data_IF_267657646763
#
_entry.id   IF_267657646763
#
_cell.length_a   1.000
_cell.length_b   1.000
_cell.length_c   1.000
_cell.angle_alpha   90.00
_cell.angle_beta   90.00
_cell.angle_gamma   90.00
#
_symmetry.space_group_name_H-M   'P 1'
#
loop_
_entity.id
_entity.type
_entity.pdbx_description
1 polymer ?
#
# COMPACT_ATOMS: atom_id res chain seq x y z
N UNK A 1 -66.83 -52.71 26.61
CA UNK A 1 -66.51 -52.30 25.88
C UNK A 1 -65.78 -50.85 26.19
N UNK A 2 -64.27 -50.62 26.58
CA UNK A 2 -63.59 -49.87 26.72
C UNK A 2 -62.65 -49.07 25.69
N UNK A 3 -63.29 -47.83 25.44
CA UNK A 3 -62.66 -46.95 24.33
C UNK A 3 -61.64 -46.00 24.98
N UNK A 4 -60.43 -46.70 24.25
CA UNK A 4 -59.19 -45.39 24.67
C UNK A 4 -59.04 -44.87 23.84
N UNK A 5 -58.99 -43.36 23.70
CA UNK A 5 -58.29 -41.95 22.84
C UNK A 5 -56.90 -42.14 22.89
N UNK A 6 -56.88 -42.30 21.08
CA UNK A 6 -55.05 -42.27 20.59
C UNK A 6 -55.35 -40.72 20.48
N UNK A 7 -53.93 -40.50 21.35
CA UNK A 7 -53.53 -38.68 21.61
C UNK A 7 -52.23 -38.81 19.81
N UNK A 8 -52.81 -37.75 18.70
CA UNK A 8 -52.20 -37.55 18.15
C UNK A 8 -51.24 -36.65 18.55
N UNK A 9 -49.75 -36.68 18.75
CA UNK A 9 -48.89 -35.46 19.26
C UNK A 9 -48.18 -35.03 17.66
N UNK A 10 -48.49 -33.54 17.26
CA UNK A 10 -47.75 -32.99 16.36
C UNK A 10 -46.64 -32.57 16.47
N UNK A 11 -45.72 -32.91 15.88
CA UNK A 11 -44.51 -32.75 16.26
C UNK A 11 -44.05 -31.32 15.17
N UNK A 12 -44.60 -30.16 15.45
CA UNK A 12 -44.14 -28.75 15.23
C UNK A 12 -42.49 -28.90 14.92
N UNK A 13 -41.80 -29.48 14.10
CA UNK A 13 -40.62 -28.81 13.36
C UNK A 13 -40.49 -27.74 13.11
N UNK A 14 -39.90 -26.38 14.24
CA UNK A 14 -39.65 -25.18 13.83
C UNK A 14 -38.41 -25.09 13.43
N UNK A 15 -38.04 -25.26 12.01
CA UNK A 15 -37.01 -24.80 11.93
C UNK A 15 -36.77 -23.21 12.11
N UNK A 16 -35.25 -22.87 12.67
CA UNK A 16 -34.90 -21.89 13.05
C UNK A 16 -33.91 -21.32 12.17
N UNK A 17 -34.54 -20.80 10.76
CA UNK A 17 -33.64 -20.05 9.85
C UNK A 17 -33.01 -19.18 10.49
N UNK A 18 -31.96 -19.56 11.41
CA UNK A 18 -31.21 -18.27 11.35
C UNK A 18 -30.52 -17.21 10.35
N UNK A 19 -31.28 -16.46 9.85
CA UNK A 19 -30.54 -15.59 9.00
C UNK A 19 -29.21 -14.93 10.27
N UNK A 20 -28.15 -15.01 9.66
CA UNK A 20 -27.09 -14.33 10.03
C UNK A 20 -27.45 -12.58 9.30
N UNK A 21 -28.01 -12.01 10.94
CA UNK A 21 -27.90 -10.40 10.24
C UNK A 21 -26.27 -10.17 10.23
N UNK A 22 -26.11 -9.59 9.52
CA UNK A 22 -25.10 -8.73 8.36
C UNK A 22 -24.98 -7.86 9.54
N UNK A 23 -24.02 -7.78 10.46
CA UNK A 23 -23.54 -6.62 11.32
C UNK A 23 -23.64 -5.54 10.61
N UNK A 24 -24.38 -4.25 10.42
CA UNK A 24 -24.45 -2.83 9.86
C UNK A 24 -23.21 -2.60 9.86
N UNK A 25 -22.44 -2.55 8.90
CA UNK A 25 -21.31 -2.08 7.96
C UNK A 25 -21.66 -0.59 8.80
N UNK A 26 -20.89 0.18 9.92
CA UNK A 26 -20.95 1.00 10.14
C UNK A 26 -20.06 1.64 9.25
N UNK A 27 -20.62 2.35 8.33
CA UNK A 27 -20.08 3.56 7.21
C UNK A 27 -19.39 4.30 8.14
N UNK A 28 -17.79 4.13 7.78
CA UNK A 28 -16.62 4.72 8.30
C UNK A 28 -17.47 6.70 8.34
N UNK A 29 -17.66 7.06 9.79
CA UNK A 29 -17.84 8.71 9.42
C UNK A 29 -16.63 9.31 8.92
N UNK A 30 -15.38 8.35 9.09
CA UNK A 30 -14.13 9.20 8.68
C UNK A 30 -13.13 9.48 7.28
N UNK A 31 -14.36 8.89 6.32
CA UNK A 31 -13.66 8.40 5.46
C UNK A 31 -12.42 7.71 4.70
N UNK A 32 -12.08 6.79 6.15
CA UNK A 32 -10.90 5.82 5.65
C UNK A 32 -11.95 4.63 5.07
N UNK A 33 -11.30 3.56 4.67
CA UNK A 33 -11.99 2.45 4.54
C UNK A 33 -12.46 1.48 5.75
N UNK A 34 -13.72 0.76 5.95
CA UNK A 34 -13.70 0.64 7.24
C UNK A 34 -13.03 -0.07 8.09
N UNK A 35 -12.51 -1.28 7.15
CA UNK A 35 -11.49 -2.28 7.33
C UNK A 35 -10.60 -1.94 7.79
N UNK A 36 -9.47 -0.69 7.57
CA UNK A 36 -8.01 -0.55 7.44
C UNK A 36 -8.21 0.17 9.56
N UNK A 37 -9.27 0.38 10.32
CA UNK A 37 -9.26 0.79 11.85
C UNK A 37 -9.00 -0.22 12.23
N UNK A 38 -8.70 -1.22 12.56
CA UNK A 38 -8.17 -2.43 13.45
C UNK A 38 -7.43 -3.41 12.40
N UNK A 39 -6.81 -3.07 11.09
CA UNK A 39 -6.20 -3.92 10.68
C UNK A 39 -4.87 -3.54 10.69
N UNK A 40 -3.84 -5.06 10.64
CA UNK A 40 -2.62 -4.77 10.92
C UNK A 40 -1.76 -5.02 9.84
N UNK A 41 -0.85 -4.58 9.16
CA UNK A 41 0.06 -4.72 7.90
C UNK A 41 1.57 -5.37 8.18
N UNK A 42 1.48 -6.42 7.03
CA UNK A 42 2.90 -7.01 6.79
C UNK A 42 3.56 -6.60 5.95
N UNK A 43 4.81 -5.96 5.85
CA UNK A 43 5.66 -5.80 5.16
C UNK A 43 6.16 -7.23 4.09
N UNK A 44 6.30 -6.51 3.13
CA UNK A 44 6.93 -8.05 2.17
C UNK A 44 7.81 -7.80 1.02
N UNK A 45 8.92 -8.08 1.22
CA UNK A 45 9.76 -7.90 0.23
C UNK A 45 10.39 -9.24 -0.51
N UNK A 46 9.61 -8.85 -1.61
CA UNK A 46 9.60 -10.44 -2.81
C UNK A 46 10.85 -10.85 -3.02
N UNK A 47 11.57 -10.14 -2.89
CA UNK A 47 13.00 -11.27 -3.64
C UNK A 47 13.83 -12.01 -2.19
N UNK A 48 13.25 -11.03 -1.17
CA UNK A 48 13.65 -11.93 -0.12
C UNK A 48 13.04 -12.63 0.53
N UNK A 49 12.16 -13.03 0.56
CA UNK A 49 11.05 -13.61 0.92
C UNK A 49 11.09 -15.19 1.16
N UNK A 50 11.11 -15.46 -0.38
CA UNK A 50 11.41 -16.61 -1.04
C UNK A 50 12.89 -17.27 -1.23
N UNK A 51 13.47 -18.38 -1.26
CA UNK A 51 14.63 -18.80 -2.25
C UNK A 51 14.73 -18.27 -4.06
N UNK A 52 13.21 -18.36 -4.06
CA UNK A 52 12.64 -18.45 -5.70
C UNK A 52 12.51 -16.68 -6.11
N UNK A 53 12.14 -15.85 -5.10
CA UNK A 53 12.09 -14.20 -4.82
C UNK A 53 10.73 -14.10 -5.83
N UNK A 54 9.57 -15.17 -6.22
CA UNK A 54 8.95 -14.63 -6.96
C UNK A 54 7.34 -14.60 -6.11
N UNK A 55 6.41 -14.05 -6.76
CA UNK A 55 4.94 -14.21 -6.57
C UNK A 55 4.20 -15.37 -6.12
N UNK A 56 4.32 -16.43 -6.66
CA UNK A 56 3.80 -17.70 -6.98
C UNK A 56 4.00 -18.59 -5.57
N UNK A 57 5.94 -18.01 -5.38
CA UNK A 57 6.34 -19.14 -4.06
C UNK A 57 6.00 -18.42 -2.83
N UNK A 58 5.82 -17.11 -2.81
CA UNK A 58 5.26 -16.10 -1.59
C UNK A 58 3.97 -16.62 -1.44
N UNK A 59 2.83 -16.93 -2.25
CA UNK A 59 1.59 -17.22 -2.22
C UNK A 59 1.24 -18.23 -1.50
N UNK A 60 2.51 -19.61 -0.84
CA UNK A 60 2.29 -20.65 -0.21
C UNK A 60 2.59 -20.74 0.92
N UNK A 61 2.87 -19.04 1.09
CA UNK A 61 2.70 -18.22 3.16
C UNK A 61 1.87 -17.76 3.30
N UNK A 62 0.76 -17.50 2.39
CA UNK A 62 -0.81 -17.07 2.54
C UNK A 62 -1.46 -17.56 4.11
N UNK A 63 -1.31 -19.04 4.45
CA UNK A 63 -1.66 -19.69 5.36
C UNK A 63 -1.64 -19.64 6.37
N UNK A 64 0.00 -19.62 6.54
CA UNK A 64 0.76 -19.03 7.65
C UNK A 64 0.47 -17.57 8.29
N UNK A 65 0.62 -16.56 7.55
CA UNK A 65 0.10 -15.33 7.40
C UNK A 65 -1.18 -14.93 8.22
N UNK A 66 -2.49 -16.07 7.24
CA UNK A 66 -3.39 -15.90 8.15
C UNK A 66 -3.58 -16.47 9.28
N UNK A 67 -2.82 -17.51 9.70
CA UNK A 67 -2.96 -17.90 11.27
C UNK A 67 -1.95 -17.49 12.23
N UNK A 68 -1.08 -16.17 11.74
CA UNK A 68 -0.60 -14.95 12.18
C UNK A 68 -1.48 -14.06 12.62
N UNK A 69 -2.54 -13.98 11.88
CA UNK A 69 -3.60 -12.69 11.65
C UNK A 69 -3.53 -11.37 11.55
N UNK A 70 -2.34 -11.63 10.36
CA UNK A 70 -2.21 -10.62 9.16
C UNK A 70 -3.61 -10.42 8.27
N UNK A 71 -3.52 -9.46 8.06
CA UNK A 71 -5.15 -8.67 7.35
C UNK A 71 -4.50 -7.93 5.97
N UNK A 72 -3.47 -7.14 6.39
CA UNK A 72 -3.20 -6.45 5.49
C UNK A 72 -1.72 -6.68 4.82
N UNK A 73 -1.36 -7.02 3.38
CA UNK A 73 -0.18 -7.64 2.57
C UNK A 73 0.27 -6.49 1.95
N UNK A 74 1.08 -5.81 2.54
CA UNK A 74 1.81 -4.15 1.76
C UNK A 74 3.43 -5.03 0.92
N UNK A 75 3.08 -4.94 -0.47
CA UNK A 75 4.64 -5.16 -1.22
C UNK A 75 4.97 -3.99 -1.04
N UNK A 76 6.75 -4.29 -0.78
CA UNK A 76 7.51 -3.25 -1.17
C UNK A 76 7.46 -3.05 -2.95
N UNK A 77 8.04 -2.34 -3.31
CA UNK A 77 7.75 -1.63 -5.02
C UNK A 77 8.05 -2.79 -5.54
N UNK A 78 6.77 -3.03 -7.03
CA UNK A 78 6.48 -4.50 -7.67
C UNK A 78 6.87 -4.29 -9.12
N UNK A 79 7.24 -2.85 -9.49
CA UNK A 79 7.50 -2.50 -10.84
C UNK A 79 8.87 -3.00 -11.18
N UNK A 80 9.25 -2.99 -12.50
CA UNK A 80 10.55 -2.99 -12.96
C UNK A 80 11.62 -2.06 -12.67
N UNK A 81 12.47 -2.61 -12.42
CA UNK A 81 13.94 -1.41 -11.63
C UNK A 81 14.67 -1.03 -12.64
N UNK A 82 14.96 0.12 -12.98
CA UNK A 82 15.76 1.10 -13.64
C UNK A 82 17.51 0.29 -13.54
N UNK A 83 18.37 0.46 -14.44
CA UNK A 83 19.60 0.20 -14.33
C UNK A 83 20.92 1.04 -14.47
N UNK A 84 20.39 1.98 -14.96
CA UNK A 84 20.83 3.50 -15.35
C UNK A 84 21.36 3.90 -13.85
N UNK A 85 22.80 4.31 -13.80
CA UNK A 85 22.78 5.13 -12.46
C UNK A 85 23.12 4.17 -10.90
N UNK A 86 23.00 2.06 -11.35
CA UNK A 86 23.15 2.01 -10.30
C UNK A 86 24.42 2.11 -9.48
N UNK A 87 24.39 1.71 -8.55
CA UNK A 87 25.83 0.99 -7.83
C UNK A 87 26.06 0.11 -8.32
N UNK A 88 27.27 0.14 -9.22
CA UNK A 88 27.61 -1.00 -9.86
C UNK A 88 29.10 -1.85 -9.01
N UNK A 89 28.61 -2.60 -7.73
CA UNK A 89 28.65 -3.80 -7.14
C UNK A 89 28.19 -5.15 -7.31
N UNK A 90 28.84 -6.09 -7.89
CA UNK A 90 28.99 -7.12 -8.11
C UNK A 90 27.52 -7.69 -7.78
N UNK A 91 26.98 -7.37 -6.59
CA UNK A 91 26.20 -7.86 -5.55
C UNK A 91 24.41 -7.18 -5.59
N UNK A 92 24.73 -5.89 -6.24
CA UNK A 92 23.68 -4.89 -6.76
C UNK A 92 22.50 -5.14 -7.68
N UNK A 93 21.45 -5.79 -6.77
CA UNK A 93 20.35 -6.16 -7.73
C UNK A 93 19.67 -4.58 -8.17
N UNK A 94 19.88 -3.50 -7.96
CA UNK A 94 19.08 -2.20 -8.15
C UNK A 94 18.13 -2.07 -6.81
N UNK A 95 17.54 -0.57 -6.67
CA UNK A 95 16.83 -0.33 -5.66
C UNK A 95 15.48 -0.33 -6.37
N UNK A 96 14.49 -1.03 -5.46
CA UNK A 96 13.04 -1.13 -5.82
C UNK A 96 12.78 -0.10 -5.96
N UNK A 97 12.94 1.29 -5.65
CA UNK A 97 12.56 2.75 -6.07
C UNK A 97 13.02 3.06 -6.92
N UNK A 98 13.99 2.59 -8.08
CA UNK A 98 14.21 2.77 -8.57
C UNK A 98 12.89 3.07 -9.89
N UNK A 99 12.22 3.18 -10.49
CA UNK A 99 10.63 2.60 -11.04
C UNK A 99 11.39 2.94 -12.48
N UNK A 100 11.40 2.04 -13.46
CA UNK A 100 11.56 1.92 -14.78
C UNK A 100 10.31 1.90 -15.42
N UNK A 101 8.98 1.13 -14.71
CA UNK A 101 8.03 1.37 -15.77
C UNK A 101 6.66 1.50 -14.82
N UNK A 102 5.79 2.21 -14.79
CA UNK A 102 4.68 2.67 -13.76
C UNK A 102 3.30 1.21 -13.66
N UNK A 103 3.74 1.10 -14.80
CA UNK A 103 2.45 -0.04 -15.57
C UNK A 103 2.87 -1.42 -15.23
N UNK A 104 4.30 -1.68 -15.19
CA UNK A 104 4.69 -3.05 -15.54
C UNK A 104 5.16 -3.89 -14.10
N UNK A 105 4.49 -5.61 -14.40
CA UNK A 105 4.85 -5.96 -13.34
C UNK A 105 6.43 -6.37 -13.15
N UNK A 106 7.35 -6.81 -12.30
CA UNK A 106 8.82 -6.95 -12.17
C UNK A 106 8.71 -8.43 -12.65
N UNK A 107 9.35 -8.32 -14.07
CA UNK A 107 9.21 -9.81 -14.73
C UNK A 107 10.66 -11.16 -13.61
N UNK A 108 11.39 -10.28 -12.63
CA UNK A 108 11.89 -10.98 -11.85
C UNK A 108 11.11 -11.56 -10.87
N UNK A 109 9.40 -11.47 -10.09
CA UNK A 109 8.94 -11.74 -9.48
C UNK A 109 7.49 -12.83 -10.23
N UNK A 110 7.40 -12.52 -11.51
CA UNK A 110 6.65 -12.88 -12.02
C UNK A 110 5.82 -12.60 -13.43
N UNK A 111 4.84 -12.71 -13.82
CA UNK A 111 3.62 -11.88 -15.15
C UNK A 111 2.99 -11.41 -14.36
N UNK A 112 2.19 -10.40 -14.85
CA UNK A 112 1.20 -9.41 -14.34
C UNK A 112 -0.26 -9.93 -13.96
N UNK A 113 -0.28 -11.80 -14.98
CA UNK A 113 -1.49 -12.47 -14.66
C UNK A 113 -1.02 -13.14 -13.01
N UNK A 114 0.19 -13.54 -13.04
CA UNK A 114 0.58 -14.21 -12.00
C UNK A 114 0.11 -13.43 -10.64
N UNK A 115 0.46 -11.78 -10.85
CA UNK A 115 0.10 -10.82 -9.88
C UNK A 115 -1.66 -10.75 -9.56
N UNK A 116 -2.43 -10.79 -11.09
CA UNK A 116 -3.79 -10.76 -10.79
C UNK A 116 -4.42 -12.06 -10.35
N UNK A 117 -3.97 -12.89 -10.48
CA UNK A 117 -4.38 -13.94 -9.80
C UNK A 117 -3.96 -14.53 -8.13
N UNK A 118 -2.70 -14.15 -7.66
CA UNK A 118 -1.98 -14.14 -6.10
C UNK A 118 -3.27 -13.24 -5.96
N UNK A 119 -3.61 -11.32 -6.44
CA UNK A 119 -4.39 -10.60 -5.88
C UNK A 119 -5.41 -11.08 -5.55
N UNK A 120 -5.97 -11.88 -6.82
CA UNK A 120 -7.53 -12.35 -6.50
C UNK A 120 -7.73 -14.07 -5.26
N UNK A 121 -6.91 -14.57 -5.36
CA UNK A 121 -6.86 -15.44 -3.49
C UNK A 121 -6.30 -14.93 -2.85
N UNK A 122 -5.70 -14.06 -2.50
CA UNK A 122 -5.66 -13.45 -1.07
C UNK A 122 -6.63 -12.78 -0.73
N UNK A 123 -7.58 -11.98 -1.67
CA UNK A 123 -8.65 -11.50 -1.54
C UNK A 123 -10.01 -12.87 -1.18
N UNK A 124 -10.05 -13.46 -1.84
CA UNK A 124 -10.56 -14.60 -1.55
C UNK A 124 -10.24 -15.55 0.09
N UNK A 125 -9.10 -15.25 0.54
CA UNK A 125 -8.63 -15.35 1.68
C UNK A 125 -8.64 -14.88 2.85
N UNK A 126 -9.21 -13.44 2.75
CA UNK A 126 -9.79 -12.55 3.03
C UNK A 126 -8.39 -11.19 3.69
N UNK A 127 -7.56 -11.44 2.86
CA UNK A 127 -6.24 -10.45 2.89
C UNK A 127 -6.84 -9.38 2.39
N UNK A 128 -6.50 -7.95 3.05
CA UNK A 128 -6.38 -6.58 2.08
C UNK A 128 -4.68 -6.56 1.23
N UNK A 129 -4.48 -6.02 -0.13
CA UNK A 129 -3.69 -6.12 -1.02
C UNK A 129 -3.23 -4.47 -1.31
N UNK A 130 -1.94 -3.82 -0.73
CA UNK A 130 -1.79 -2.78 -1.20
C UNK A 130 0.29 -2.86 -1.40
N UNK A 131 0.54 -1.85 -2.29
CA UNK A 131 1.83 -2.21 -2.87
C UNK A 131 2.07 -0.60 -2.60
N UNK A 132 3.35 -0.47 -2.63
CA UNK A 132 4.46 0.73 -2.56
C UNK A 132 4.13 2.03 -3.65
N UNK A 133 4.62 2.49 -3.55
CA UNK A 133 3.96 3.77 -4.57
C UNK A 133 5.14 4.77 -4.98
N UNK A 134 6.40 4.97 -5.65
CA UNK A 134 6.94 6.05 -5.95
C UNK A 134 6.36 7.00 -6.48
N UNK A 135 5.86 8.28 -5.97
CA UNK A 135 5.54 9.33 -7.09
C UNK A 135 6.50 10.40 -6.78
N UNK A 136 7.61 10.46 -5.99
CA UNK A 136 8.44 11.54 -6.04
C UNK A 136 9.49 11.64 -7.14
N UNK A 137 9.79 10.42 -7.85
CA UNK A 137 10.96 9.81 -8.37
C UNK A 137 10.57 8.96 -9.16
N UNK A 138 11.27 8.59 -10.53
CA UNK A 138 11.56 7.60 -11.05
C UNK A 138 13.10 7.09 -11.68
N UNK A 139 13.43 5.93 -12.19
CA UNK A 139 15.02 5.44 -12.62
C UNK A 139 15.34 6.54 -14.51
N UNK A 140 16.33 6.60 -14.55
CA UNK A 140 16.80 7.68 -15.18
C UNK A 140 16.24 6.91 -16.45
N UNK A 141 16.42 5.76 -16.84
CA UNK A 141 15.74 4.97 -17.99
C UNK A 141 14.50 4.49 -17.86
N UNK A 142 13.83 4.92 -17.13
CA UNK A 142 12.02 5.20 -17.38
C UNK A 142 11.65 5.54 -18.41
N UNK A 143 11.02 4.89 -19.26
CA UNK A 143 10.11 5.19 -20.27
C UNK A 143 9.71 7.27 -20.81
N UNK A 144 9.24 7.33 -19.69
CA UNK A 144 8.93 8.99 -19.23
C UNK A 144 10.04 9.93 -19.41
N UNK A 145 11.49 9.42 -19.57
CA UNK A 145 12.72 9.77 -19.51
C UNK A 145 12.52 10.48 -20.88
N UNK A 146 12.98 9.47 -22.03
CA UNK A 146 12.76 9.96 -23.48
C UNK A 146 11.28 10.29 -24.29
N UNK A 147 10.03 9.97 -23.19
CA UNK A 147 9.16 10.54 -24.25
C UNK A 147 8.91 11.57 -23.39
N UNK A 148 8.77 11.95 -22.42
CA UNK A 148 8.39 13.28 -21.46
C UNK A 148 9.64 14.01 -20.77
N UNK A 149 10.19 14.49 -21.32
CA UNK A 149 11.89 15.22 -20.61
C UNK A 149 11.52 16.57 -19.19
N UNK A 150 10.31 16.71 -20.00
CA UNK A 150 9.46 18.05 -18.86
C UNK A 150 8.98 17.32 -17.90
N UNK A 151 8.87 15.90 -17.64
CA UNK A 151 7.99 15.65 -16.31
C UNK A 151 9.00 15.44 -15.84
N UNK A 152 10.83 15.64 -15.81
CA UNK A 152 11.76 15.67 -15.10
C UNK A 152 12.23 17.18 -13.92
N UNK A 153 12.59 17.15 -13.26
CA UNK A 153 12.87 18.82 -12.20
C UNK A 153 14.15 18.67 -12.88
N UNK A 154 14.28 20.17 -13.19
CA UNK A 154 16.12 20.57 -13.42
C UNK A 154 16.26 21.97 -12.51
N UNK A 155 17.57 21.25 -12.70
CA UNK A 155 18.38 22.94 -12.13
C UNK A 155 18.87 24.25 -13.01
N UNK A 156 19.14 25.13 -12.20
CA UNK A 156 19.31 26.25 -13.00
C UNK A 156 19.90 26.33 -14.20
N UNK A 157 21.01 25.49 -14.12
CA UNK A 157 22.00 24.62 -15.10
C UNK A 157 21.18 23.97 -16.36
N UNK A 158 20.20 23.33 -16.41
CA UNK A 158 19.36 22.33 -17.25
C UNK A 158 19.78 21.06 -16.85
N UNK A 159 20.15 20.74 -15.83
CA UNK A 159 20.53 19.34 -15.54
C UNK A 159 19.42 18.84 -14.23
N UNK A 160 19.26 17.15 -14.81
CA UNK A 160 18.28 16.69 -13.55
C UNK A 160 18.76 16.45 -12.59
N UNK A 161 17.46 16.97 -11.55
CA UNK A 161 18.13 16.61 -10.59
C UNK A 161 17.84 15.75 -9.89
N UNK A 162 18.82 14.70 -8.95
CA UNK A 162 18.49 13.73 -8.27
C UNK A 162 18.45 14.12 -6.76
N UNK A 163 16.86 13.49 -6.21
CA UNK A 163 16.71 13.29 -4.85
C UNK A 163 17.92 13.10 -4.07
N UNK A 164 17.97 14.24 -3.05
CA UNK A 164 19.34 14.19 -2.18
C UNK A 164 20.48 12.99 -2.75
N UNK A 165 21.30 12.53 -2.02
CA UNK A 165 22.60 11.10 -2.86
C UNK A 165 21.73 10.32 -3.62
N UNK A 166 20.55 10.16 -4.23
CA UNK A 166 20.22 8.79 -5.21
C UNK A 166 20.72 9.35 -6.52
N UNK A 167 21.81 8.40 -7.15
CA UNK A 167 22.14 8.53 -8.21
C UNK A 167 21.42 7.89 -9.48
N UNK A 168 20.70 7.03 -8.90
CA UNK A 168 19.98 6.38 -9.99
C UNK A 168 18.60 6.77 -9.80
N UNK A 169 18.08 7.57 -9.64
CA UNK A 169 16.57 8.41 -9.90
C UNK A 169 16.55 9.68 -9.86
N UNK A 170 15.35 10.38 -10.78
CA UNK A 170 15.17 11.51 -10.85
C UNK A 170 13.84 12.13 -10.43
N UNK A 171 14.17 13.16 -10.18
CA UNK A 171 12.70 13.81 -9.81
C UNK A 171 11.89 14.35 -10.63
N UNK A 172 10.61 13.87 -10.21
CA UNK A 172 9.62 14.38 -10.84
C UNK A 172 9.09 15.73 -10.70
N UNK A 173 8.38 16.70 -11.79
CA UNK A 173 8.16 18.10 -12.06
C UNK A 173 7.05 17.90 -11.81
N UNK A 174 5.73 17.94 -10.65
CA UNK A 174 4.81 18.44 -10.11
C UNK A 174 4.15 19.19 -11.11
N UNK A 175 4.91 20.30 -11.47
CA UNK A 175 4.21 21.60 -12.00
C UNK A 175 4.11 21.39 -13.59
N UNK A 176 4.11 20.43 -13.97
CA UNK A 176 3.61 19.56 -15.04
C UNK A 176 2.50 18.98 -14.74
N UNK A 177 1.26 19.59 -15.65
CA UNK A 177 -0.20 18.61 -15.55
C UNK A 177 -0.65 17.43 -16.25
N UNK A 178 0.68 17.19 -17.43
CA UNK A 178 0.64 15.69 -18.07
C UNK A 178 1.28 15.02 -16.81
N UNK A 179 2.09 15.04 -16.51
CA UNK A 179 2.70 14.41 -15.89
C UNK A 179 1.79 13.84 -14.20
N UNK A 180 0.99 15.07 -13.67
CA UNK A 180 -0.14 14.60 -12.48
C UNK A 180 -0.81 13.50 -13.55
N UNK A 181 -1.40 13.44 -14.64
CA UNK A 181 -2.53 13.06 -14.94
C UNK A 181 -1.86 11.54 -15.26
N UNK A 182 -0.85 11.61 -16.16
CA UNK A 182 -0.03 10.31 -16.26
C UNK A 182 0.11 9.42 -15.16
N UNK A 183 0.39 9.90 -13.63
CA UNK A 183 0.96 9.64 -12.59
C UNK A 183 -0.77 9.05 -12.07
N UNK A 184 -1.26 9.94 -11.90
CA UNK A 184 -2.70 9.09 -11.83
C UNK A 184 -3.40 7.94 -12.49
N UNK A 185 -2.83 8.24 -13.55
CA UNK A 185 -3.34 7.11 -14.67
C UNK A 185 -2.94 6.10 -14.11
N UNK A 186 -1.08 5.85 -13.83
CA UNK A 186 -0.68 4.62 -13.63
C UNK A 186 -1.36 4.06 -12.19
N UNK A 187 -1.66 5.24 -11.12
CA UNK A 187 -2.44 4.41 -10.33
C UNK A 187 -3.61 3.76 -10.32
N UNK A 188 -4.26 4.61 -11.05
CA UNK A 188 -5.82 4.05 -10.78
C UNK A 188 -5.43 2.80 -12.11
N UNK A 189 -4.59 2.10 -13.03
CA UNK A 189 -4.58 0.95 -13.60
C UNK A 189 -3.85 -0.02 -12.65
N UNK A 190 -3.43 -0.12 -11.41
CA UNK A 190 -3.04 -0.72 -10.60
C UNK A 190 -4.23 -1.18 -9.80
N UNK A 191 -5.33 0.17 -9.49
CA UNK A 191 -6.40 -0.21 -8.87
C UNK A 191 -7.91 -1.21 -9.56
N UNK A 192 -7.97 -0.90 -10.75
CA UNK A 192 -8.90 -1.02 -11.74
C UNK A 192 -8.70 -2.05 -12.34
N UNK A 193 -7.37 -2.63 -12.79
CA UNK A 193 -6.87 -3.99 -13.65
C UNK A 193 -6.28 -5.30 -12.88
N UNK A 194 -5.75 -4.86 -11.56
CA UNK A 194 -5.35 -5.74 -10.56
C UNK A 194 -6.51 -6.21 -9.14
N UNK A 195 -6.91 -5.13 -8.98
CA UNK A 195 -7.99 -4.84 -8.14
C UNK A 195 -7.34 -4.89 -6.52
N UNK A 196 -5.84 -4.25 -6.34
CA UNK A 196 -5.15 -3.67 -5.04
C UNK A 196 -6.00 -2.91 -4.25
N UNK A 197 -6.06 -2.93 -3.00
CA UNK A 197 -6.96 -2.33 -2.38
C UNK A 197 -6.21 -1.01 -1.57
N UNK A 198 -5.18 -0.82 -1.75
CA UNK A 198 -4.43 0.64 -2.02
C UNK A 198 -2.82 0.84 -2.26
N UNK A 199 -2.35 1.61 -1.42
CA UNK A 199 -0.68 2.38 -1.69
C UNK A 199 -0.43 2.68 -0.43
N UNK A 200 1.17 2.06 0.01
CA UNK A 200 1.90 2.70 0.36
C UNK A 200 2.50 3.77 -0.19
N UNK A 201 2.50 5.26 0.24
CA UNK A 201 3.59 6.44 -0.65
C UNK A 201 4.59 6.47 -0.15
N UNK A 202 5.71 6.24 -0.92
CA UNK A 202 7.12 6.57 -0.59
C UNK A 202 7.13 8.01 -0.39
N UNK A 203 8.18 8.29 0.24
CA UNK A 203 8.65 9.86 1.18
C UNK A 203 7.30 11.08 0.13
N UNK A 204 6.49 10.69 0.96
CA UNK A 204 4.70 11.22 0.55
C UNK A 204 4.95 12.96 0.91
N UNK A 205 5.52 12.98 1.62
CA UNK A 205 6.36 14.39 2.18
C UNK A 205 6.29 15.57 1.30
N UNK A 206 7.57 15.20 0.48
CA UNK A 206 8.15 15.47 -1.13
C UNK A 206 7.29 15.60 -1.95
N UNK A 207 6.46 15.08 -2.67
CA UNK A 207 5.08 15.04 -3.34
C UNK A 207 3.93 16.59 -2.68
N UNK A 208 3.84 17.17 -3.76
CA UNK A 208 2.78 18.30 -3.54
C UNK A 208 1.40 17.36 -2.88
N UNK A 209 1.01 18.57 -1.87
CA UNK A 209 -0.20 17.86 -1.31
C UNK A 209 -1.56 17.98 -2.10
N UNK A 210 -1.51 19.33 -3.09
CA UNK A 210 -2.50 19.11 -3.87
C UNK A 210 -2.59 18.15 -5.36
N UNK A 211 -1.56 17.52 -5.36
CA UNK A 211 -1.60 16.31 -6.31
C UNK A 211 -1.92 15.64 -5.22
N UNK A 212 -1.79 14.70 -4.26
CA UNK A 212 -1.94 13.86 -3.92
C UNK A 212 -3.53 14.23 -3.39
N UNK A 213 -4.20 15.52 -3.26
CA UNK A 213 -5.64 15.70 -3.13
C UNK A 213 -6.48 15.17 -4.38
N UNK A 214 -5.76 15.85 -5.12
CA UNK A 214 -6.07 15.41 -6.65
C UNK A 214 -6.44 13.91 -6.89
N UNK A 215 -5.07 12.96 -6.71
CA UNK A 215 -4.92 11.91 -7.37
C UNK A 215 -5.98 10.94 -6.23
N UNK A 216 -5.81 10.76 -4.74
CA UNK A 216 -6.38 10.32 -3.99
C UNK A 216 -8.16 10.51 -4.06
N UNK A 217 -8.66 11.83 -4.49
CA UNK A 217 -9.87 11.91 -5.23
C UNK A 217 -10.40 10.98 -6.28
N UNK A 218 -9.32 11.05 -7.06
CA UNK A 218 -9.68 10.46 -8.71
C UNK A 218 -9.32 8.94 -8.17
N UNK A 219 -8.67 8.43 -7.89
CA UNK A 219 -8.74 6.64 -7.07
C UNK A 219 -10.26 6.41 -6.72
N UNK A 220 -10.31 7.35 -5.81
CA UNK A 220 -11.69 6.90 -4.92
C UNK A 220 -12.71 6.98 -5.77
N UNK A 221 -12.90 7.75 -6.82
CA UNK A 221 -14.35 7.47 -7.46
C UNK A 221 -14.24 6.05 -8.23
N UNK A 222 -13.06 5.20 -8.30
CA UNK A 222 -12.86 3.83 -8.72
C UNK A 222 -13.11 3.09 -7.85
N UNK A 223 -12.26 2.80 -6.66
CA UNK A 223 -12.74 2.08 -5.59
C UNK A 223 -12.21 3.11 -4.22
N UNK A 224 -12.69 2.86 -2.82
CA UNK A 224 -12.31 3.36 -1.76
C UNK A 224 -10.93 2.74 -1.65
N UNK A 225 -9.75 3.40 -2.17
CA UNK A 225 -8.58 2.30 -1.50
C UNK A 225 -8.45 3.10 -0.25
N UNK A 226 -7.06 2.42 0.25
CA UNK A 226 -6.38 2.92 1.36
C UNK A 226 -5.32 3.27 1.27
N UNK A 227 -4.67 4.14 2.03
CA UNK A 227 -3.86 5.54 1.43
C UNK A 227 -2.53 5.54 2.84
N UNK A 228 -1.41 4.89 2.90
CA UNK A 228 -0.77 5.15 3.85
C UNK A 228 0.45 5.77 3.24
N UNK A 229 0.89 6.84 3.59
CA UNK A 229 2.06 7.90 3.62
C UNK A 229 3.17 7.47 4.70
N UNK A 230 4.50 7.69 3.47
CA UNK A 230 5.48 7.81 4.26
C UNK A 230 5.76 9.21 4.38
N UNK A 231 5.44 9.41 5.64
CA UNK A 231 5.66 11.37 5.73
C UNK A 231 4.80 11.12 7.42
N UNK A 232 5.08 12.34 8.01
CA UNK A 232 4.88 12.87 9.02
C UNK A 232 4.06 14.03 9.20
N UNK A 233 3.84 15.00 7.81
CA UNK A 233 2.91 16.36 7.99
C UNK A 233 1.39 15.79 7.78
N UNK A 234 1.10 16.61 9.24
CA UNK A 234 -0.50 16.48 9.35
C UNK A 234 -1.53 17.01 7.77
N UNK A 235 -1.20 18.04 7.05
CA UNK A 235 -1.31 18.16 6.16
C UNK A 235 -1.49 16.59 5.07
N UNK A 236 -0.61 15.44 4.66
CA UNK A 236 -1.39 14.63 4.55
C UNK A 236 -2.72 14.16 4.75
N UNK A 237 -3.28 14.26 5.78
CA UNK A 237 -4.61 14.00 6.04
C UNK A 237 -5.51 14.75 5.30
N UNK A 238 -5.27 16.09 5.61
CA UNK A 238 -6.07 16.78 4.66
C UNK A 238 -5.77 17.09 2.83
N UNK A 239 -5.13 15.85 2.52
CA UNK A 239 -4.86 15.63 1.62
C UNK A 239 -5.49 13.98 1.08
N UNK A 240 -5.94 13.34 2.06
CA UNK A 240 -6.83 12.36 1.45
C UNK A 240 -6.26 11.19 2.16
N UNK A 241 -4.83 10.93 2.78
CA UNK A 241 -4.41 9.61 3.42
C UNK A 241 -5.07 9.20 4.36
N UNK A 242 -4.99 7.85 4.76
CA UNK A 242 -5.51 7.57 5.59
C UNK A 242 -4.71 6.99 7.12
N UNK A 243 -3.47 7.05 7.06
CA UNK A 243 -2.66 6.79 8.37
C UNK A 243 -1.12 7.53 8.05
N UNK A 244 -0.72 8.11 8.58
CA UNK A 244 0.96 8.43 8.62
C UNK A 244 1.53 7.72 9.29
N UNK A 245 3.49 7.75 9.12
CA UNK A 245 4.52 6.88 9.98
C UNK A 245 4.07 7.64 11.15
N UNK A 246 4.24 7.12 12.47
CA UNK A 246 5.13 7.57 13.52
C UNK A 246 5.73 7.34 13.99
N UNK A 247 7.35 8.16 12.84
CA UNK A 247 8.82 7.95 13.51
C UNK A 247 9.20 9.06 14.67
N UNK A 248 8.59 9.71 14.85
CA UNK A 248 9.01 11.03 16.29
C UNK A 248 8.65 9.51 17.86
N UNK A 249 7.22 8.44 17.31
CA UNK A 249 7.16 7.91 18.43
C UNK A 249 8.28 7.01 18.29
N UNK A 250 8.14 6.18 17.37
CA UNK A 250 9.32 4.73 17.55
C UNK A 250 10.45 5.30 17.74
N UNK A 251 11.07 6.75 17.52
CA UNK A 251 12.53 7.40 18.10
C UNK A 251 12.26 7.08 19.28
N UNK A 252 11.31 7.72 19.98
CA UNK A 252 11.30 7.97 21.63
C UNK A 252 11.25 6.42 22.22
N UNK A 253 10.40 5.48 21.58
CA UNK A 253 9.89 4.43 22.56
C UNK A 253 11.86 3.86 22.36
N UNK A 254 13.01 4.15 20.89
CA UNK A 254 14.29 3.40 20.76
C UNK A 254 14.81 4.42 22.20
N UNK A 255 14.51 5.12 22.11
CA UNK A 255 15.35 5.93 23.17
C UNK A 255 15.30 5.56 24.91
N UNK A 256 13.96 4.94 24.77
CA UNK A 256 13.02 4.80 25.84
C UNK A 256 13.66 3.16 26.57
N UNK A 257 14.20 2.72 25.25
CA UNK A 257 14.51 1.38 25.45
C UNK A 257 15.99 1.30 26.13
N UNK A 258 16.66 2.25 25.05
CA UNK A 258 18.05 2.48 25.16
C UNK A 258 18.44 3.00 26.68
N UNK A 259 17.50 3.64 27.23
CA UNK A 259 17.52 4.47 28.72
C UNK A 259 17.80 5.92 28.00
N UNK A 260 17.86 6.33 27.14
CA UNK A 260 18.08 7.80 26.61
C UNK A 260 17.07 8.69 27.12
N UNK A 261 15.80 8.34 27.61
CA UNK A 261 14.70 9.09 27.49
C UNK A 261 14.05 8.05 28.99
N UNK A 262 13.31 9.25 29.82
CA UNK A 262 12.34 8.50 30.62
C UNK A 262 11.17 8.20 30.30
N UNK A 263 9.62 7.28 30.85
CA UNK A 263 8.84 6.96 30.71
C UNK A 263 7.93 8.43 30.72
N UNK A 264 8.21 9.91 31.50
CA UNK A 264 7.57 10.53 31.56
C UNK A 264 7.87 11.59 30.53
N UNK A 265 9.03 11.34 29.60
CA UNK A 265 9.35 12.35 28.54
C UNK A 265 8.47 11.61 27.34
N UNK A 266 8.29 10.25 27.22
CA UNK A 266 7.81 10.11 26.05
C UNK A 266 5.99 9.90 26.37
N UNK A 267 5.81 9.95 27.70
CA UNK A 267 4.14 9.89 27.81
C UNK A 267 3.97 11.45 27.56
N UNK A 268 4.85 12.73 27.41
CA UNK A 268 4.62 14.15 27.57
C UNK A 268 4.41 14.18 26.19
N UNK A 269 5.59 13.21 25.16
CA UNK A 269 5.33 12.94 23.52
C UNK A 269 3.57 12.42 22.99
N UNK A 270 3.66 11.73 23.56
CA UNK A 270 2.21 10.99 22.76
C UNK A 270 1.12 11.95 23.54
N UNK A 271 1.26 12.72 24.77
CA UNK A 271 -0.22 13.44 24.66
C UNK A 271 0.33 14.89 24.51
N UNK A 272 1.30 15.11 23.55
CA UNK A 272 1.21 16.27 22.63
C UNK A 272 0.89 15.64 21.20
N UNK A 273 0.65 14.90 20.67
CA UNK A 273 0.29 14.77 19.04
C UNK A 273 -1.36 13.97 19.63
N UNK A 274 -2.05 13.96 20.79
CA UNK A 274 -3.56 13.89 20.20
C UNK A 274 -3.88 15.37 20.76
#
# INVERSE_FOLDING_TARGET
SSFLPVLLVSILLISCNEKKDKEPVVEATSGHPAWSAQSNIYEINLRQFTKEGTITAFEKALPRLKDMGVEVLWFMPITPIGVEGRKMTEKDLGSYYAVKDYKGFNPEFGTMDDWKAFVKHAHEMGFKVITDWVANHSAPDNHWMKAHPDFYAKDSLGKYIAPYDWTDVRKLNYANKELRDSMIDAMKFWVTETGIDGFRCDVADDVPMDFWKECITELRKSKHVFMLAEGKKLELYDAGFDETYAWDIMVAMTELYAGKKTVVQFDSLINADN
#
